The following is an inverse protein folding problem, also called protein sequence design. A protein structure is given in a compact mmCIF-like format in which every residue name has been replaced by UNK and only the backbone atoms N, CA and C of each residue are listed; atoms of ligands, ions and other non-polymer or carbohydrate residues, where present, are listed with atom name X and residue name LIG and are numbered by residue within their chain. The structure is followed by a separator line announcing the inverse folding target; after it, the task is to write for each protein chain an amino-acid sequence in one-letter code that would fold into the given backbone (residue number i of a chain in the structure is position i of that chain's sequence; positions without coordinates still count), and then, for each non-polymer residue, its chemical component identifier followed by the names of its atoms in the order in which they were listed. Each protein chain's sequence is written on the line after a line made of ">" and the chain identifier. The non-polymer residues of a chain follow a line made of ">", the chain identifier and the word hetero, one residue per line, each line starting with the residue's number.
data_IF_824164711479
#
_entry.id   IF_824164711479
#
_cell.length_a   1.000
_cell.length_b   1.000
_cell.length_c   1.000
_cell.angle_alpha   90.00
_cell.angle_beta   90.00
_cell.angle_gamma   90.00
#
_symmetry.space_group_name_H-M   'P 1'
#
loop_
_entity.id
_entity.type
_entity.pdbx_description
1 polymer ?
#
# COMPACT_ATOMS: atom_id res chain seq x y z
N UNK A 1 14.11 0.52 -7.19
CA UNK A 1 14.84 -0.04 -7.01
C UNK A 1 14.83 -1.75 -7.52
N UNK A 2 15.80 -2.41 -7.33
CA UNK A 2 15.48 -4.22 -8.41
C UNK A 2 15.11 -4.90 -6.65
N UNK A 3 14.66 -6.04 -7.43
CA UNK A 3 14.70 -7.25 -6.09
C UNK A 3 12.90 -7.59 -6.01
N UNK A 4 12.70 -8.63 -5.49
CA UNK A 4 11.82 -8.58 -4.63
C UNK A 4 11.08 -8.01 -3.47
N UNK A 5 10.09 -7.04 -3.25
CA UNK A 5 9.93 -7.10 -2.06
C UNK A 5 9.15 -7.95 -0.83
N UNK A 6 9.36 -7.52 0.27
CA UNK A 6 8.87 -8.47 1.18
C UNK A 6 7.58 -7.81 2.02
N UNK A 7 6.93 -7.99 2.52
CA UNK A 7 5.78 -7.50 3.28
C UNK A 7 5.52 -8.43 4.66
N UNK A 8 5.82 -7.69 5.66
CA UNK A 8 5.41 -8.32 7.04
C UNK A 8 4.24 -7.01 8.11
N UNK A 9 2.86 -7.62 8.56
CA UNK A 9 2.77 -6.80 9.31
C UNK A 9 1.93 -7.70 10.19
N UNK A 10 1.30 -6.53 11.14
CA UNK A 10 0.23 -7.03 12.16
C UNK A 10 -0.87 -6.23 12.12
N UNK A 11 -2.04 -7.03 11.86
CA UNK A 11 -3.74 -6.57 12.20
C UNK A 11 -3.96 -6.24 13.53
N UNK A 12 -4.69 -5.09 13.51
CA UNK A 12 -4.71 -4.56 14.54
C UNK A 12 -6.53 -4.37 14.75
N UNK A 13 -7.32 -4.08 13.98
CA UNK A 13 -8.42 -4.45 13.96
C UNK A 13 -9.28 -5.23 12.63
N UNK A 14 -9.70 -6.33 13.11
CA UNK A 14 -11.24 -6.35 12.00
C UNK A 14 -12.68 -6.09 12.74
N UNK A 15 -13.35 -5.98 11.54
CA UNK A 15 -14.60 -5.89 11.87
C UNK A 15 -15.60 -7.00 11.13
N UNK A 16 -16.75 -6.68 11.65
CA UNK A 16 -17.71 -7.66 11.42
C UNK A 16 -17.42 -7.34 9.04
N UNK A 17 -17.95 -9.00 9.16
CA UNK A 17 -17.96 -9.32 7.58
C UNK A 17 -16.10 -9.05 7.11
N UNK A 18 -14.89 -8.97 8.16
CA UNK A 18 -13.77 -8.21 7.48
C UNK A 18 -14.13 -7.16 6.40
N UNK A 19 -15.03 -5.76 7.70
CA UNK A 19 -14.68 -4.54 7.26
C UNK A 19 -14.82 -3.82 8.58
N UNK A 20 -14.21 -2.69 8.85
CA UNK A 20 -13.28 -2.54 7.68
C UNK A 20 -11.73 -3.16 8.67
N UNK A 21 -11.07 -3.84 7.96
CA UNK A 21 -9.33 -4.49 8.15
C UNK A 21 -8.65 -3.63 8.28
N UNK A 22 -8.12 -2.76 9.83
CA UNK A 22 -6.92 -1.88 9.61
C UNK A 22 -5.83 -2.96 10.51
N UNK A 23 -4.84 -2.64 10.18
CA UNK A 23 -3.47 -2.93 10.20
C UNK A 23 -1.86 -1.85 10.26
N UNK A 24 -1.20 -2.34 10.61
CA UNK A 24 0.63 -1.95 10.30
C UNK A 24 1.18 -2.71 9.83
N UNK A 25 1.68 -1.89 8.39
CA UNK A 25 2.71 -3.05 7.29
C UNK A 25 4.13 -2.58 7.40
N UNK A 26 4.98 -3.35 7.10
CA UNK A 26 6.42 -2.99 6.52
C UNK A 26 6.10 -3.68 5.44
N UNK A 27 7.45 -2.92 4.70
CA UNK A 27 8.11 -3.51 3.31
C UNK A 27 9.39 -3.45 2.70
N UNK A 28 10.16 -4.31 3.09
CA UNK A 28 11.30 -3.91 2.34
C UNK A 28 11.58 -3.26 1.26
N UNK A 29 12.75 -2.89 0.78
CA UNK A 29 13.00 -2.04 -0.36
C UNK A 29 12.82 -3.52 -1.54
N UNK A 30 12.56 -3.14 -2.90
CA UNK A 30 11.99 -3.85 -3.70
C UNK A 30 11.13 -3.49 -4.54
N UNK A 31 10.56 -4.16 -5.40
CA UNK A 31 9.46 -3.87 -6.22
C UNK A 31 7.90 -4.93 -6.25
N UNK A 32 7.04 -4.84 -6.59
CA UNK A 32 5.89 -5.59 -6.74
C UNK A 32 4.99 -5.16 -6.84
N UNK A 33 4.00 -5.90 -7.78
CA UNK A 33 2.79 -6.00 -8.73
C UNK A 33 1.80 -5.22 -7.19
N UNK A 34 0.76 -4.45 -7.74
CA UNK A 34 -0.26 -4.29 -6.54
C UNK A 34 -1.93 -4.69 -7.20
N UNK A 35 -2.88 -5.36 -6.70
CA UNK A 35 -4.61 -4.73 -7.11
C UNK A 35 -4.89 -4.97 -5.95
N UNK A 36 -5.64 -3.48 -5.97
CA UNK A 36 -6.13 -3.48 -4.78
C UNK A 36 -7.72 -3.41 -4.79
N UNK A 37 -8.25 -4.33 -4.07
CA UNK A 37 -9.66 -5.13 -4.49
C UNK A 37 -10.73 -4.29 -3.68
N UNK A 38 -10.36 -3.66 -2.36
CA UNK A 38 -11.09 -2.55 -1.47
C UNK A 38 -10.75 -1.32 -1.55
N UNK A 39 -11.45 -0.47 -1.26
CA UNK A 39 -10.77 0.86 -0.74
C UNK A 39 -9.57 0.82 0.52
N UNK A 40 -8.60 1.36 0.16
CA UNK A 40 -7.69 1.15 1.46
C UNK A 40 -6.97 2.08 1.44
N UNK A 41 -7.09 3.19 2.40
CA UNK A 41 -6.18 4.20 2.93
C UNK A 41 -5.14 3.92 3.59
N UNK A 42 -3.89 4.32 3.47
CA UNK A 42 -2.64 4.21 3.73
C UNK A 42 -2.10 5.30 4.74
N UNK A 43 -1.93 5.64 5.31
CA UNK A 43 -0.80 6.58 5.78
C UNK A 43 0.80 5.77 6.36
N UNK A 44 1.29 6.26 5.53
CA UNK A 44 2.82 6.45 5.82
C UNK A 44 3.82 6.80 6.69
N UNK A 45 4.04 5.79 7.61
CA UNK A 45 4.21 6.60 8.83
C UNK A 45 5.91 6.69 9.07
N UNK A 46 6.78 6.30 7.99
CA UNK A 46 7.85 5.88 7.50
C UNK A 46 8.53 5.46 6.08
N UNK A 47 9.69 5.50 5.95
CA UNK A 47 10.29 5.58 4.90
C UNK A 47 9.80 6.14 3.72
N UNK A 48 10.04 5.16 2.33
CA UNK A 48 9.77 6.55 0.98
C UNK A 48 9.45 5.00 -0.52
N UNK A 49 8.77 5.49 -0.62
CA UNK A 49 7.86 4.93 -2.05
C UNK A 49 7.32 5.73 -3.36
N UNK A 50 7.47 4.90 -4.51
CA UNK A 50 7.09 5.71 -5.89
C UNK A 50 5.83 4.43 -6.22
N UNK A 51 4.93 4.78 -6.07
CA UNK A 51 3.59 3.90 -6.87
C UNK A 51 3.43 4.52 -8.18
N UNK A 52 3.24 3.68 -9.03
CA UNK A 52 3.09 4.04 -10.28
C UNK A 52 1.85 2.83 -10.87
N UNK A 53 0.71 3.73 -11.28
CA UNK A 53 -0.55 2.75 -11.46
C UNK A 53 -0.32 2.92 -12.97
N UNK A 54 -1.18 1.59 -13.78
CA UNK A 54 -1.10 0.84 -14.99
C UNK A 54 -2.10 1.99 -16.15
N UNK A 55 -2.60 3.16 -15.51
CA UNK A 55 -3.05 4.25 -15.89
C UNK A 55 -1.97 5.80 -16.39
N UNK A 56 -0.69 5.20 -15.59
CA UNK A 56 0.48 6.18 -15.51
C UNK A 56 0.33 7.59 -14.50
N UNK A 57 -0.31 7.06 -13.59
CA UNK A 57 -0.51 8.28 -11.94
C UNK A 57 0.72 7.44 -11.48
N UNK A 58 1.57 8.29 -10.81
CA UNK A 58 2.32 8.31 -10.01
C UNK A 58 2.48 8.95 -8.76
N UNK A 59 2.41 7.73 -7.42
CA UNK A 59 2.20 8.32 -6.48
C UNK A 59 3.39 8.22 -5.69
N UNK A 60 4.70 9.35 -4.86
CA UNK A 60 5.50 9.69 -4.07
C UNK A 60 5.14 9.51 -2.80
N UNK A 61 5.60 8.15 -1.83
CA UNK A 61 5.27 8.75 -0.64
C UNK A 61 6.41 8.57 0.30
N UNK A 62 6.68 9.46 1.14
CA UNK A 62 7.48 10.13 2.52
C UNK A 62 6.51 9.71 3.62
N UNK A 63 7.61 9.75 4.71
CA UNK A 63 6.64 9.89 6.16
C UNK A 63 5.45 11.07 6.08
N UNK A 64 4.71 10.81 7.20
CA UNK A 64 3.17 11.63 7.04
C UNK A 64 2.69 11.47 5.73
N UNK A 65 2.75 10.97 4.56
CA UNK A 65 2.26 11.21 3.43
C UNK A 65 0.57 9.89 3.88
N UNK A 66 -0.17 10.65 3.44
CA UNK A 66 -1.75 9.83 3.12
C UNK A 66 -2.21 9.45 1.71
N UNK A 67 -2.47 8.15 1.85
CA UNK A 67 -3.05 7.87 0.30
C UNK A 67 -4.24 7.38 0.30
N UNK A 68 -5.05 7.41 -0.59
CA UNK A 68 -6.26 6.62 -0.62
C UNK A 68 -6.27 5.64 -2.16
N UNK A 69 -6.33 4.60 -2.08
CA UNK A 69 -6.10 3.66 -3.34
C UNK A 69 -7.46 3.20 -3.29
N UNK A 70 -8.48 3.63 -3.95
CA UNK A 70 -9.69 3.49 -4.84
C UNK A 70 -9.58 2.16 -5.04
N UNK A 71 -10.90 1.40 -5.13
CA UNK A 71 -10.71 -0.50 -5.26
C UNK A 71 -10.84 0.00 -6.84
N UNK A 72 -10.22 -0.82 -7.29
CA UNK A 72 -9.75 -1.29 -8.93
C UNK A 72 -8.15 -1.30 -9.16
N UNK A 73 -7.83 0.07 -7.59
CA UNK A 73 -6.20 0.58 -8.27
C UNK A 73 -5.44 -0.33 -8.62
N UNK A 74 -4.58 -0.71 -9.56
CA UNK A 74 -3.94 -1.67 -9.95
C UNK A 74 -2.44 -0.56 -10.52
N UNK A 75 -1.25 -1.30 -9.90
CA UNK A 75 0.23 -0.89 -10.37
C UNK A 75 1.26 -1.49 -10.01
N UNK A 76 2.46 -1.12 -9.76
CA UNK A 76 3.83 -1.12 -9.45
C UNK A 76 4.10 -0.38 -8.39
N UNK A 77 4.81 -0.86 -6.89
CA UNK A 77 5.29 -0.35 -6.34
C UNK A 77 7.01 -0.89 -6.30
#
# INVERSE_FOLDING_TARGET
>A
LEGASHSTGRLVHKGSNNQPESGIWVCTPGRWRLAIPRDELCHFVAGRATYRSDDGEVIEVSAATVVMFPAGWAGEC
#
